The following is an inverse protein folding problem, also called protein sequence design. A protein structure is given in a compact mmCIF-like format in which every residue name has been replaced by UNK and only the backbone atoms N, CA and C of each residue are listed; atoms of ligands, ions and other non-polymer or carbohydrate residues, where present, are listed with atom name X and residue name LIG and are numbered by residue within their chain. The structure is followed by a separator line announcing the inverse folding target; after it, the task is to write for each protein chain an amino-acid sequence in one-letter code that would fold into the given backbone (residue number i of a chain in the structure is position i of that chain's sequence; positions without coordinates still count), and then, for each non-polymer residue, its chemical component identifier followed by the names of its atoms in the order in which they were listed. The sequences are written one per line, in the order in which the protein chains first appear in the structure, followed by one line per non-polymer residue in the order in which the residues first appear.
data_IF_838638918072
#
_entry.id   IF_838638918072
#
_cell.length_a   1.000
_cell.length_b   1.000
_cell.length_c   1.000
_cell.angle_alpha   90.00
_cell.angle_beta   90.00
_cell.angle_gamma   90.00
#
_symmetry.space_group_name_H-M   'P 1'
#
loop_
_entity.id
_entity.type
_entity.pdbx_description
1 polymer ?
#
# COMPACT_ATOMS: atom_id res chain seq x y z
N UNK A 1 -39.41 -22.60 -9.93
CA UNK A 1 -38.68 -23.82 -9.48
C UNK A 1 -37.87 -24.32 -10.10
N UNK A 2 -36.26 -24.17 -9.95
CA UNK A 2 -35.09 -25.47 -10.22
C UNK A 2 -34.21 -24.58 -9.59
N UNK A 3 -34.34 -25.62 -8.19
CA UNK A 3 -32.76 -25.51 -7.10
C UNK A 3 -32.23 -26.78 -8.07
N UNK A 4 -30.45 -26.19 -8.74
CA UNK A 4 -29.76 -26.89 -9.18
C UNK A 4 -29.16 -27.20 -7.52
N UNK A 5 -29.33 -28.43 -7.27
CA UNK A 5 -28.67 -28.88 -6.14
C UNK A 5 -26.74 -29.49 -6.76
N UNK A 6 -26.09 -27.99 -6.60
CA UNK A 6 -24.74 -27.94 -6.80
C UNK A 6 -24.32 -28.29 -5.44
N UNK A 7 -24.34 -29.96 -5.89
CA UNK A 7 -23.92 -31.20 -4.85
C UNK A 7 -22.24 -31.14 -4.88
N UNK A 8 -21.77 -30.50 -3.46
CA UNK A 8 -19.79 -29.90 -3.92
C UNK A 8 -19.50 -31.53 -3.18
N UNK A 9 -18.24 -31.62 -4.60
CA UNK A 9 -18.12 -33.14 -4.56
C UNK A 9 -17.00 -33.71 -3.45
N UNK A 10 -17.55 -33.82 -2.17
CA UNK A 10 -16.48 -33.80 -0.90
C UNK A 10 -15.23 -34.87 -1.01
N UNK A 11 -15.13 -35.53 -2.50
CA UNK A 11 -14.23 -36.34 -2.59
C UNK A 11 -12.89 -35.52 -2.81
N UNK A 12 -13.08 -34.21 -3.09
CA UNK A 12 -12.12 -33.43 -3.53
C UNK A 12 -11.80 -32.62 -2.46
N UNK A 13 -10.55 -32.76 -1.29
CA UNK A 13 -10.77 -32.00 -0.42
C UNK A 13 -10.53 -30.44 -0.20
N UNK A 14 -11.06 -29.48 0.34
CA UNK A 14 -10.55 -27.98 0.11
C UNK A 14 -9.49 -27.88 -0.15
N UNK A 15 -9.26 -27.73 -1.46
CA UNK A 15 -7.95 -27.41 -2.08
C UNK A 15 -7.54 -25.81 -1.20
N UNK A 16 -6.39 -25.83 -0.96
CA UNK A 16 -6.10 -24.22 -0.06
C UNK A 16 -5.42 -23.72 -1.05
N UNK A 17 -6.04 -22.42 -1.08
CA UNK A 17 -6.19 -21.51 -1.92
C UNK A 17 -5.28 -20.40 -1.46
N UNK A 18 -4.48 -19.38 -1.96
CA UNK A 18 -3.45 -18.61 -1.60
C UNK A 18 -5.19 -17.30 -1.22
N UNK A 19 -5.05 -16.93 -0.12
CA UNK A 19 -5.92 -15.55 -0.03
C UNK A 19 -5.49 -14.59 -0.76
N UNK A 20 -4.37 -14.11 -1.41
CA UNK A 20 -4.56 -13.16 -2.61
C UNK A 20 -4.81 -13.97 -3.87
N UNK A 21 -4.56 -14.74 -4.19
CA UNK A 21 -4.87 -15.82 -4.99
C UNK A 21 -6.37 -15.76 -5.05
N UNK A 22 -7.28 -15.66 -4.25
CA UNK A 22 -9.09 -16.23 -4.00
C UNK A 22 -9.36 -14.91 -4.64
N UNK A 23 -8.68 -13.78 -3.72
CA UNK A 23 -9.34 -12.19 -4.01
C UNK A 23 -9.26 -12.12 -5.05
N UNK A 24 -7.94 -12.10 -6.24
CA UNK A 24 -7.66 -11.67 -7.42
C UNK A 24 -9.18 -12.53 -8.05
N UNK A 25 -8.89 -13.89 -8.16
CA UNK A 25 -10.05 -14.28 -8.31
C UNK A 25 -12.07 -14.07 -8.63
N UNK A 26 -12.11 -13.52 -7.03
CA UNK A 26 -13.35 -12.90 -7.12
C UNK A 26 -13.86 -11.77 -7.41
N UNK A 27 -12.51 -10.62 -7.33
CA UNK A 27 -12.19 -9.62 -8.34
C UNK A 27 -12.58 -9.68 -10.29
N UNK A 28 -12.00 -10.57 -10.67
CA UNK A 28 -12.08 -10.85 -11.61
C UNK A 28 -13.26 -11.89 -12.04
N UNK A 29 -14.07 -12.69 -11.28
CA UNK A 29 -15.23 -13.51 -11.15
C UNK A 29 -16.38 -13.37 -10.99
N UNK A 30 -17.02 -12.83 -11.45
CA UNK A 30 -18.66 -12.75 -11.12
C UNK A 30 -19.48 -11.40 -12.31
N UNK A 31 -20.50 -12.07 -12.28
CA UNK A 31 -20.84 -11.37 -13.70
C UNK A 31 -21.60 -9.56 -13.42
N UNK A 32 -21.74 -9.77 -12.15
CA UNK A 32 -22.12 -8.20 -11.50
C UNK A 32 -20.93 -7.42 -10.96
N UNK A 33 -19.77 -7.45 -11.37
CA UNK A 33 -18.10 -7.08 -10.24
C UNK A 33 -18.69 -6.81 -9.13
N UNK A 34 -19.56 -7.15 -7.90
CA UNK A 34 -19.94 -6.80 -7.11
C UNK A 34 -18.72 -6.67 -5.37
N UNK A 35 -17.96 -7.44 -5.69
CA UNK A 35 -16.55 -7.04 -5.30
C UNK A 35 -16.14 -5.94 -5.24
N UNK A 36 -15.87 -5.13 -5.95
CA UNK A 36 -15.04 -4.70 -6.77
C UNK A 36 -15.81 -3.16 -6.41
N UNK A 37 -17.43 -3.49 -6.30
CA UNK A 37 -18.45 -2.03 -6.44
C UNK A 37 -18.91 -2.19 -4.49
N UNK A 38 -18.15 -3.07 -3.67
CA UNK A 38 -18.70 -3.37 -2.50
C UNK A 38 -17.75 -2.43 -1.65
N UNK A 39 -18.60 -1.22 -1.13
CA UNK A 39 -18.42 -0.46 0.22
C UNK A 39 -16.99 -0.65 0.67
N UNK A 40 -16.98 -1.94 1.89
CA UNK A 40 -15.93 -2.05 2.53
C UNK A 40 -15.32 -3.33 2.46
N UNK A 41 -15.54 -4.05 1.06
CA UNK A 41 -14.82 -5.25 0.88
C UNK A 41 -12.98 -5.09 0.80
N UNK A 42 -12.39 -4.09 -0.17
CA UNK A 42 -11.07 -4.01 -0.48
C UNK A 42 -10.64 -3.46 0.57
N UNK A 43 -11.05 -2.49 1.65
CA UNK A 43 -10.89 -2.20 2.78
C UNK A 43 -10.42 -2.79 3.74
N UNK A 44 -11.37 -3.83 3.74
CA UNK A 44 -11.49 -5.30 4.81
C UNK A 44 -10.46 -6.31 4.29
N UNK A 45 -10.56 -6.72 3.36
CA UNK A 45 -9.77 -7.49 2.72
C UNK A 45 -7.87 -7.68 2.62
N UNK A 46 -7.60 -5.45 2.37
CA UNK A 46 -6.58 -5.29 2.50
C UNK A 46 -5.82 -5.11 3.96
N UNK A 47 -6.76 -4.52 4.55
CA UNK A 47 -6.48 -5.00 6.35
C UNK A 47 -5.67 -6.10 6.36
N UNK A 48 -6.83 -7.30 6.21
CA UNK A 48 -5.91 -8.41 6.08
C UNK A 48 -5.24 -9.13 5.86
N UNK A 49 -5.04 -9.10 4.48
CA UNK A 49 -3.40 -9.30 3.80
C UNK A 49 -2.51 -8.02 3.87
N UNK A 50 -2.49 -6.62 4.58
CA UNK A 50 -1.83 -6.08 5.16
C UNK A 50 -1.19 -6.86 6.44
N UNK A 51 -2.19 -7.27 7.73
CA UNK A 51 -1.68 -7.72 8.55
C UNK A 51 -1.39 -8.80 8.74
N UNK A 52 -1.46 -9.77 8.03
CA UNK A 52 -0.61 -11.22 7.73
C UNK A 52 0.53 -10.94 7.31
N UNK A 53 0.83 -10.28 6.32
CA UNK A 53 2.31 -9.81 5.72
C UNK A 53 2.95 -9.23 7.00
N UNK A 54 2.47 -8.08 7.66
CA UNK A 54 3.55 -7.79 8.23
C UNK A 54 3.78 -8.55 9.83
N UNK A 55 2.52 -9.48 10.26
CA UNK A 55 2.99 -10.37 11.21
C UNK A 55 3.71 -11.33 10.95
N UNK A 56 3.93 -11.59 9.52
CA UNK A 56 4.87 -12.70 9.20
C UNK A 56 6.54 -12.11 8.80
N UNK A 57 5.95 -11.47 8.31
CA UNK A 57 7.96 -10.64 8.40
C UNK A 57 8.34 -10.06 9.77
N UNK A 58 7.43 -9.49 10.79
CA UNK A 58 7.95 -9.36 12.00
C UNK A 58 8.08 -10.54 12.87
N UNK A 59 7.59 -11.69 12.55
CA UNK A 59 8.07 -13.30 13.26
C UNK A 59 8.97 -14.05 12.19
N UNK A 60 9.49 -12.68 11.08
CA UNK A 60 10.94 -13.95 10.68
C UNK A 60 12.13 -12.71 10.75
N UNK A 61 11.61 -11.64 11.00
CA UNK A 61 12.87 -10.26 11.75
C UNK A 61 13.14 -10.50 13.01
N UNK A 62 12.27 -10.90 13.77
CA UNK A 62 12.56 -10.89 15.31
C UNK A 62 13.04 -11.90 15.50
N UNK A 63 14.36 -12.19 16.15
CA UNK A 63 14.98 -13.51 16.70
C UNK A 63 14.29 -13.57 18.53
N UNK A 64 14.27 -14.77 18.75
CA UNK A 64 13.66 -15.03 20.60
C UNK A 64 14.73 -14.51 21.21
N UNK A 65 15.85 -14.72 20.73
CA UNK A 65 17.36 -13.97 21.64
C UNK A 65 17.56 -12.49 21.88
N UNK A 66 16.47 -11.50 21.34
CA UNK A 66 16.29 -10.13 21.25
C UNK A 66 15.34 -10.02 22.48
N UNK A 67 14.36 -10.75 22.82
CA UNK A 67 12.93 -10.50 23.66
C UNK A 67 13.92 -9.66 25.13
N UNK A 68 15.23 -10.63 25.53
CA UNK A 68 15.71 -9.60 26.99
C UNK A 68 16.58 -8.94 26.69
N UNK A 69 17.27 -8.63 25.91
CA UNK A 69 17.71 -7.02 24.98
C UNK A 69 16.73 -6.11 25.10
N UNK A 70 15.93 -6.31 24.47
CA UNK A 70 14.66 -5.00 24.43
C UNK A 70 14.55 -4.94 25.53
N UNK A 71 13.44 -5.87 26.31
CA UNK A 71 13.24 -5.47 27.75
C UNK A 71 14.02 -4.95 28.56
N UNK A 72 15.53 -4.92 28.70
CA UNK A 72 16.20 -4.52 29.23
C UNK A 72 16.50 -2.56 29.22
N UNK A 73 16.55 -2.93 27.29
CA UNK A 73 16.38 -1.35 27.05
C UNK A 73 15.44 -0.72 26.91
N UNK A 74 14.14 -0.92 27.45
CA UNK A 74 12.41 -0.56 27.46
C UNK A 74 13.12 -0.34 29.08
N UNK A 75 13.31 -0.85 30.46
CA UNK A 75 13.40 -0.66 31.79
C UNK A 75 14.03 0.95 31.21
N UNK A 76 15.49 1.06 30.88
CA UNK A 76 16.24 2.25 31.17
C UNK A 76 15.15 3.44 30.27
N UNK A 77 14.34 3.50 29.49
CA UNK A 77 13.72 4.45 28.87
C UNK A 77 12.91 4.72 30.03
N UNK A 78 12.84 6.31 30.46
CA UNK A 78 11.80 6.90 31.03
C UNK A 78 10.70 7.47 30.18
N UNK A 79 9.65 7.94 30.57
CA UNK A 79 9.02 8.77 29.40
C UNK A 79 9.72 10.23 29.71
N UNK A 80 10.36 10.39 30.31
CA UNK A 80 11.17 11.69 30.57
C UNK A 80 12.21 12.01 29.73
N UNK A 81 13.11 10.94 29.34
CA UNK A 81 13.83 10.77 28.29
C UNK A 81 13.45 10.72 26.73
N UNK A 82 12.68 10.20 26.27
CA UNK A 82 11.58 10.00 25.49
C UNK A 82 11.43 11.65 24.75
N UNK A 83 10.39 12.26 25.95
CA UNK A 83 10.18 14.18 25.31
C UNK A 83 11.88 14.44 25.61
N UNK A 84 12.79 14.50 26.52
CA UNK A 84 13.52 15.25 26.56
C UNK A 84 14.44 15.03 24.92
N UNK A 85 14.80 13.84 24.42
CA UNK A 85 15.65 13.41 23.38
C UNK A 85 14.78 13.48 22.38
N UNK A 86 13.34 13.32 22.26
CA UNK A 86 13.06 14.08 21.13
C UNK A 86 12.61 15.48 20.48
N UNK A 87 12.69 16.33 21.49
CA UNK A 87 13.04 17.82 21.61
C UNK A 87 14.17 17.87 21.05
N UNK A 88 15.71 16.72 21.42
CA UNK A 88 17.26 17.46 21.15
C UNK A 88 16.91 17.00 19.58
N UNK A 89 16.71 15.68 18.93
CA UNK A 89 16.23 15.41 18.00
C UNK A 89 15.91 16.54 17.02
N UNK A 90 14.50 16.86 17.19
CA UNK A 90 13.65 18.18 17.04
C UNK A 90 14.57 19.27 16.24
N UNK A 91 15.43 19.89 17.72
CA UNK A 91 16.43 21.02 17.43
C UNK A 91 17.37 20.92 16.46
N UNK A 92 18.25 19.31 16.50
CA UNK A 92 19.46 19.03 16.06
C UNK A 92 19.06 17.18 15.43
N UNK A 93 18.97 17.46 14.08
CA UNK A 93 19.01 15.60 13.37
C UNK A 93 20.00 14.86 14.12
N UNK A 94 20.89 15.81 14.07
CA UNK A 94 22.33 14.79 13.88
C UNK A 94 23.30 14.72 15.90
N UNK A 95 21.95 15.15 16.46
CA UNK A 95 21.70 15.21 17.72
C UNK A 95 22.13 13.75 18.16
N UNK A 96 23.58 12.96 19.23
CA UNK A 96 23.86 11.89 19.83
C UNK A 96 23.54 12.06 20.81
N UNK A 97 23.25 10.91 21.17
CA UNK A 97 22.90 10.64 22.64
C UNK A 97 24.04 10.52 23.64
N UNK A 98 23.71 11.01 24.62
CA UNK A 98 24.40 11.65 25.68
C UNK A 98 24.42 10.74 26.92
N UNK A 99 23.14 10.44 27.40
CA UNK A 99 22.21 10.11 28.84
C UNK A 99 22.51 8.50 28.75
N UNK A 100 22.32 7.39 29.93
CA UNK A 100 22.32 6.06 29.49
C UNK A 100 20.74 5.75 28.60
N UNK A 101 19.76 6.45 29.18
CA UNK A 101 18.10 6.43 28.79
C UNK A 101 18.26 6.52 26.90
N UNK A 102 19.28 7.65 26.69
CA UNK A 102 19.23 8.20 25.67
C UNK A 102 19.69 7.57 24.76
N UNK A 103 21.12 6.85 24.62
CA UNK A 103 21.67 5.42 24.15
C UNK A 103 20.88 4.30 24.17
N UNK A 104 19.54 3.70 25.28
CA UNK A 104 19.03 3.10 25.49
C UNK A 104 17.79 3.37 24.17
N UNK A 105 17.51 4.36 23.96
CA UNK A 105 16.34 4.57 23.62
C UNK A 105 17.31 4.61 21.93
N UNK A 106 18.10 5.02 21.21
CA UNK A 106 18.38 5.61 19.97
C UNK A 106 18.77 3.69 19.74
N UNK A 107 19.64 2.70 20.92
CA UNK A 107 19.28 1.29 20.22
C UNK A 107 18.24 0.47 20.35
N UNK A 108 17.17 1.11 20.76
CA UNK A 108 15.88 0.28 20.86
C UNK A 108 15.12 0.58 19.49
N UNK A 109 15.42 2.01 18.52
CA UNK A 109 15.31 1.87 17.62
C UNK A 109 15.86 1.32 16.62
N UNK A 110 17.09 1.41 16.38
CA UNK A 110 17.12 -0.12 15.30
C UNK A 110 16.61 -0.88 15.89
N UNK A 111 16.39 -1.59 16.64
CA UNK A 111 15.40 -2.70 16.81
C UNK A 111 14.14 -2.41 15.77
N UNK A 112 13.38 -1.57 16.03
CA UNK A 112 12.24 -0.99 15.74
C UNK A 112 12.53 -0.91 14.45
N UNK A 113 13.54 -0.20 13.52
CA UNK A 113 13.60 -0.01 12.02
C UNK A 113 14.33 -0.92 11.62
N UNK A 114 14.54 -2.37 12.15
CA UNK A 114 15.09 -3.76 11.23
C UNK A 114 13.59 -4.17 10.83
N UNK A 115 12.39 -4.04 12.11
CA UNK A 115 11.06 -4.65 12.19
C UNK A 115 10.20 -3.79 11.08
N UNK A 116 10.59 -3.08 11.11
CA UNK A 116 9.84 -1.47 9.85
C UNK A 116 10.42 -1.84 8.82
N UNK A 117 11.35 -2.45 8.63
CA UNK A 117 12.06 -2.17 7.14
C UNK A 117 10.92 -3.14 6.14
N UNK A 118 10.50 -3.90 6.85
CA UNK A 118 9.95 -5.32 6.04
C UNK A 118 8.10 -4.56 6.02
N UNK A 119 8.06 -3.27 6.51
CA UNK A 119 6.37 -3.25 6.60
C UNK A 119 6.55 -2.35 5.04
N UNK A 120 5.35 -2.29 4.22
CA UNK A 120 4.98 -1.45 3.47
C UNK A 120 4.22 -0.43 4.14
N UNK A 121 4.93 0.78 3.64
CA UNK A 121 4.92 2.49 4.20
C UNK A 121 5.33 2.96 5.55
N UNK A 122 5.94 1.84 6.03
CA UNK A 122 7.21 2.76 6.92
C UNK A 122 7.75 3.63 6.93
N UNK A 123 8.18 4.62 7.85
CA UNK A 123 9.05 5.48 7.72
C UNK A 123 10.98 4.37 7.70
N UNK A 124 10.73 3.47 8.34
CA UNK A 124 12.18 2.63 7.86
C UNK A 124 12.57 2.18 6.06
N UNK A 125 11.36 1.80 5.59
CA UNK A 125 11.16 1.42 4.00
C UNK A 125 11.48 3.13 3.19
N UNK A 126 10.66 3.92 3.67
CA UNK A 126 11.01 5.71 2.56
C UNK A 126 12.27 5.76 3.18
N UNK A 127 12.69 5.37 4.29
CA UNK A 127 14.58 6.06 4.43
C UNK A 127 15.13 4.97 3.22
N UNK A 128 15.15 3.94 3.31
CA UNK A 128 15.77 2.97 2.18
C UNK A 128 15.73 3.16 0.97
N UNK A 129 13.85 3.69 0.70
CA UNK A 129 13.90 3.99 -1.09
C UNK A 129 14.84 5.32 -0.77
N UNK A 130 14.93 6.14 -0.55
CA UNK A 130 16.37 7.30 -0.12
C UNK A 130 17.62 7.19 -0.26
N UNK A 131 17.61 6.02 0.47
CA UNK A 131 19.22 5.65 0.43
C UNK A 131 19.42 4.79 -1.00
N UNK A 132 18.79 4.07 -1.56
CA UNK A 132 18.78 3.98 -2.87
C UNK A 132 18.79 4.91 -4.05
N UNK A 133 18.13 5.75 -3.87
CA UNK A 133 17.81 7.44 -4.96
C UNK A 133 19.12 7.73 -4.96
N UNK A 134 19.56 7.89 -3.06
CA UNK A 134 21.23 8.47 -2.93
C UNK A 134 22.46 7.70 -4.14
N UNK A 135 22.48 6.27 -3.35
CA UNK A 135 23.41 5.62 -4.24
C UNK A 135 23.32 5.39 -5.93
N UNK A 136 21.78 5.64 -6.20
CA UNK A 136 22.01 5.96 -8.14
C UNK A 136 22.80 7.34 -8.28
N UNK A 137 22.69 8.35 -7.86
CA UNK A 137 22.82 9.56 -7.81
C UNK A 137 24.40 9.64 -7.53
N UNK A 138 25.12 8.71 -6.53
CA UNK A 138 26.36 8.99 -6.96
C UNK A 138 27.37 7.88 -8.01
N UNK A 139 26.17 6.90 -8.13
CA UNK A 139 26.74 5.91 -9.50
C UNK A 139 26.90 6.39 -10.34
N UNK A 140 25.59 6.76 -10.89
CA UNK A 140 25.10 6.94 -12.51
C UNK A 140 24.93 8.33 -12.77
N UNK A 141 25.32 9.83 -11.93
CA UNK A 141 24.95 10.88 -11.48
C UNK A 141 23.50 11.69 -11.40
N UNK A 142 23.87 13.12 -11.28
CA UNK A 142 22.19 13.10 -11.02
C UNK A 142 20.83 13.13 -12.57
N UNK A 143 19.76 12.17 -12.32
CA UNK A 143 18.79 12.35 -13.33
C UNK A 143 18.51 13.76 -13.35
N UNK A 144 18.61 13.75 -15.20
CA UNK A 144 18.45 15.36 -15.54
C UNK A 144 16.80 15.74 -15.50
N UNK A 145 15.88 14.43 -15.77
CA UNK A 145 14.65 14.62 -15.32
C UNK A 145 13.92 13.74 -14.47
N UNK A 146 12.77 14.36 -13.75
CA UNK A 146 12.00 13.87 -12.87
C UNK A 146 10.50 13.98 -12.97
N UNK A 147 9.95 12.42 -13.61
CA UNK A 147 9.04 12.60 -14.33
C UNK A 147 8.14 12.17 -13.62
N UNK A 148 6.88 12.71 -12.81
CA UNK A 148 6.05 12.06 -12.32
C UNK A 148 4.68 11.49 -13.05
N UNK A 149 4.34 10.26 -13.25
CA UNK A 149 3.52 9.74 -14.23
C UNK A 149 1.78 9.61 -13.35
N UNK A 150 1.11 10.38 -13.58
CA UNK A 150 -0.13 10.56 -13.16
C UNK A 150 -1.24 10.44 -14.13
N UNK A 151 -1.94 9.42 -14.95
CA UNK A 151 -2.70 9.73 -15.69
C UNK A 151 -4.43 9.61 -14.91
N UNK A 152 -4.51 10.53 -15.40
CA UNK A 152 -6.49 11.28 -14.87
C UNK A 152 -7.22 9.94 -14.94
N UNK A 153 -7.57 9.13 -13.94
CA UNK A 153 -8.93 8.28 -14.15
C UNK A 153 -10.31 9.02 -14.37
N UNK A 154 -10.56 10.41 -13.79
CA UNK A 154 -11.50 11.44 -13.88
C UNK A 154 -12.27 11.53 -15.39
N UNK A 155 -11.00 12.10 -16.27
CA UNK A 155 -10.96 12.73 -17.24
C UNK A 155 -10.27 11.81 -18.78
N UNK A 156 -10.14 10.48 -18.29
CA UNK A 156 -9.99 9.52 -19.36
C UNK A 156 -10.92 8.81 -19.77
N UNK A 157 -11.77 8.44 -20.91
CA UNK A 157 -12.84 8.03 -21.43
C UNK A 157 -12.46 6.11 -21.50
N UNK A 158 -11.06 5.94 -21.20
CA UNK A 158 -10.20 4.27 -21.15
C UNK A 158 -11.08 4.24 -19.29
N UNK A 159 -10.73 4.92 -18.60
CA UNK A 159 -10.76 4.83 -17.33
C UNK A 159 -12.53 4.37 -16.75
N UNK A 160 -13.48 5.28 -17.63
CA UNK A 160 -14.75 5.24 -17.75
C UNK A 160 -15.06 3.90 -18.41
N UNK A 161 -15.05 3.35 -19.13
CA UNK A 161 -14.73 2.42 -20.14
C UNK A 161 -15.11 1.11 -19.09
N UNK A 162 -13.60 1.23 -18.76
CA UNK A 162 -12.76 -0.03 -17.38
C UNK A 162 -14.02 -0.04 -16.32
N UNK A 163 -14.41 1.32 -15.80
CA UNK A 163 -15.25 1.38 -14.82
C UNK A 163 -16.97 0.75 -14.95
N UNK A 164 -17.11 0.69 -16.18
CA UNK A 164 -18.72 0.03 -17.08
C UNK A 164 -19.42 1.21 -17.01
N UNK A 165 -18.68 2.32 -17.43
CA UNK A 165 -19.41 3.02 -17.80
C UNK A 165 -19.99 3.47 -19.21
N UNK A 166 -21.44 2.98 -19.93
CA UNK A 166 -21.31 3.04 -21.42
C UNK A 166 -21.19 4.85 -22.06
N UNK A 167 -19.91 4.62 -22.92
CA UNK A 167 -19.44 5.79 -23.29
C UNK A 167 -19.37 5.65 -24.73
N UNK A 168 -20.17 6.46 -24.98
CA UNK A 168 -20.28 6.91 -26.39
C UNK A 168 -19.14 7.70 -27.17
N UNK A 169 -18.00 7.21 -27.44
CA UNK A 169 -16.64 7.53 -28.17
C UNK A 169 -16.94 8.89 -28.85
N UNK A 170 -18.47 8.81 -29.76
CA UNK A 170 -18.20 9.87 -30.88
C UNK A 170 -18.40 11.26 -29.88
N UNK A 171 -19.11 11.24 -28.74
CA UNK A 171 -19.65 12.21 -28.33
C UNK A 171 -19.10 12.34 -27.26
N UNK A 172 -17.67 11.67 -26.43
CA UNK A 172 -17.51 11.88 -25.04
C UNK A 172 -16.78 13.87 -24.79
N UNK A 173 -16.32 14.29 -26.13
CA UNK A 173 -15.90 15.63 -26.17
C UNK A 173 -17.06 16.14 -26.56
N UNK A 174 -17.78 15.94 -27.12
CA UNK A 174 -18.98 17.32 -27.83
C UNK A 174 -18.69 17.95 -26.40
N UNK A 175 -19.32 18.26 -25.30
CA UNK A 175 -19.59 19.60 -24.72
C UNK A 175 -18.35 19.78 -23.75
N UNK A 176 -17.23 20.65 -24.61
CA UNK A 176 -16.16 20.66 -23.88
C UNK A 176 -16.05 22.08 -22.25
N UNK A 177 -17.31 22.34 -22.10
CA UNK A 177 -17.49 23.09 -20.94
C UNK A 177 -16.95 23.07 -19.91
N UNK A 178 -16.04 23.53 -18.91
CA UNK A 178 -15.26 23.07 -17.95
C UNK A 178 -16.40 22.90 -16.88
N UNK A 179 -15.84 21.13 -16.58
CA UNK A 179 -16.72 21.21 -15.32
C UNK A 179 -17.81 19.94 -15.65
N UNK A 180 -18.32 19.51 -17.32
CA UNK A 180 -19.32 19.15 -18.27
C UNK A 180 -18.57 17.65 -17.58
N UNK A 181 -20.04 16.92 -17.06
CA UNK A 181 -20.03 15.41 -16.61
C UNK A 181 -19.02 15.29 -15.34
N UNK A 182 -17.90 16.52 -14.74
CA UNK A 182 -17.24 15.79 -13.61
C UNK A 182 -18.29 15.09 -12.25
N UNK A 183 -19.10 15.60 -12.42
CA UNK A 183 -19.66 14.59 -11.06
C UNK A 183 -19.94 13.53 -10.93
N UNK A 184 -20.20 13.07 -12.99
CA UNK A 184 -20.83 11.64 -12.73
C UNK A 184 -19.15 10.64 -13.36
N UNK A 185 -18.49 11.50 -13.74
CA UNK A 185 -17.39 10.25 -14.06
C UNK A 185 -16.81 10.22 -12.39
N UNK A 186 -16.63 11.69 -12.05
CA UNK A 186 -16.02 10.97 -10.50
C UNK A 186 -16.69 10.11 -9.72
N UNK A 187 -18.27 9.86 -10.20
CA UNK A 187 -19.14 8.82 -8.99
C UNK A 187 -18.32 7.59 -9.90
N UNK A 188 -18.65 7.10 -11.28
CA UNK A 188 -18.31 6.24 -11.33
C UNK A 188 -16.74 5.43 -11.31
N UNK A 189 -15.71 5.97 -11.04
CA UNK A 189 -14.54 6.13 -10.77
C UNK A 189 -15.01 5.51 -9.22
N UNK A 190 -15.58 6.76 -8.50
CA UNK A 190 -15.20 6.17 -6.88
C UNK A 190 -16.02 4.56 -6.70
N UNK A 191 -17.71 4.13 -7.43
CA UNK A 191 -17.93 3.56 -7.56
C UNK A 191 -17.46 1.92 -7.28
N UNK A 192 -16.05 2.19 -8.42
CA UNK A 192 -15.24 0.84 -8.81
C UNK A 192 -13.86 1.58 -8.37
N UNK A 193 -13.36 1.77 -7.72
CA UNK A 193 -11.80 1.89 -7.31
C UNK A 193 -10.88 0.73 -7.64
N UNK A 194 -11.52 -0.11 -8.16
CA UNK A 194 -10.12 -1.68 -8.84
C UNK A 194 -10.25 -0.83 -10.16
N UNK A 195 -11.32 -0.52 -10.78
CA UNK A 195 -10.88 -0.08 -12.50
C UNK A 195 -10.09 1.26 -12.57
N UNK A 196 -10.26 2.26 -11.68
CA UNK A 196 -9.17 3.13 -11.21
C UNK A 196 -7.60 2.80 -11.42
N UNK A 197 -7.73 1.55 -10.33
CA UNK A 197 -6.15 0.91 -10.40
C UNK A 197 -5.95 0.32 -11.97
N UNK A 198 -6.68 -0.36 -12.14
CA UNK A 198 -5.99 -1.34 -13.56
C UNK A 198 -5.91 -0.20 -14.59
N UNK A 199 -6.79 0.82 -14.67
CA UNK A 199 -6.77 1.91 -15.56
C UNK A 199 -5.09 2.73 -15.86
N UNK A 200 -4.55 2.64 -13.84
CA UNK A 200 -3.44 3.16 -14.12
C UNK A 200 -2.32 2.10 -14.15
N UNK A 201 -2.22 1.31 -14.20
CA UNK A 201 -1.31 -0.27 -14.50
C UNK A 201 -1.26 -0.23 -15.74
N UNK A 202 -2.13 -0.05 -16.28
CA UNK A 202 -2.56 -0.25 -18.14
C UNK A 202 -1.51 0.91 -18.32
N UNK A 203 -1.82 1.79 -18.42
CA UNK A 203 -1.86 3.39 -18.69
C UNK A 203 -0.01 3.67 -18.12
N UNK A 204 0.51 3.00 -16.66
CA UNK A 204 1.72 3.20 -16.84
C UNK A 204 2.69 2.38 -17.44
N UNK A 205 2.05 1.12 -17.54
CA UNK A 205 3.11 0.13 -18.64
C UNK A 205 2.83 0.55 -19.90
N UNK A 206 1.90 1.30 -20.55
CA UNK A 206 1.44 0.93 -22.14
C UNK A 206 2.70 2.49 -22.37
N UNK A 207 3.42 3.34 -21.19
CA UNK A 207 4.15 4.52 -21.31
C UNK A 207 5.06 4.53 -21.19
N UNK A 208 5.54 3.34 -20.65
CA UNK A 208 6.70 2.89 -19.91
C UNK A 208 7.53 1.95 -20.82
N UNK A 209 6.39 0.86 -21.52
CA UNK A 209 7.32 -0.23 -22.67
C UNK A 209 6.87 0.44 -23.93
#
# INVERSE_FOLDING_TARGET
MENHNVCSNDAIGFRNIDVKTHITHIFQSGPNRRFQTHLSFIFVMGNILQRRQTSFNARLAVKKSWFPRVNALLEKISDSTVESYTEKLKKNSFARPETEGEKAAADLINYVNYVAEHVPGSMAEIQSMREEMFSIVNTDGLPHIFLTLNPTDTNNPIAQVIAGRDVDLDKFFDDLKPGSENLERSTFISQNPVAAAEFFDISVKNLLE
#
